data_IF_434290347141
#
_entry.id   IF_434290347141
#
_cell.length_a   1.000
_cell.length_b   1.000
_cell.length_c   1.000
_cell.angle_alpha   90.00
_cell.angle_beta   90.00
_cell.angle_gamma   90.00
#
_symmetry.space_group_name_H-M   'P 1'
#
loop_
_entity.id
_entity.type
_entity.pdbx_description
1 polymer ?
#
# COMPACT_ATOMS: atom_id res chain seq x y z
N UNK A 1 -11.91 -1.64 -19.81
CA UNK A 1 -11.28 -2.56 -20.26
C UNK A 1 -10.14 -2.51 -19.36
N UNK A 2 -9.58 -3.66 -18.49
CA UNK A 2 -8.17 -3.55 -17.61
C UNK A 2 -7.26 -2.83 -17.80
N UNK A 3 -6.64 -2.07 -18.17
CA UNK A 3 -5.31 -1.85 -18.11
C UNK A 3 -3.91 -1.97 -17.48
N UNK A 4 -2.80 -2.50 -17.82
CA UNK A 4 -1.79 -2.63 -16.69
C UNK A 4 -0.66 -1.59 -17.03
N UNK A 5 -0.95 -0.36 -16.06
CA UNK A 5 0.77 0.39 -16.81
C UNK A 5 1.24 -0.24 -15.89
N UNK A 6 2.85 -0.28 -16.51
CA UNK A 6 4.29 -0.47 -15.59
C UNK A 6 5.02 0.59 -15.93
N UNK A 7 5.69 0.82 -14.98
CA UNK A 7 7.39 1.91 -15.09
C UNK A 7 8.25 1.03 -15.63
N UNK A 8 9.11 1.11 -16.28
CA UNK A 8 10.42 0.03 -16.59
C UNK A 8 11.54 1.18 -16.52
N UNK A 9 12.33 1.36 -15.30
CA UNK A 9 13.72 2.27 -15.57
C UNK A 9 14.57 1.53 -16.41
N UNK A 10 14.94 1.82 -17.10
CA UNK A 10 16.37 2.03 -17.85
C UNK A 10 17.19 2.81 -17.64
N UNK A 11 18.11 2.45 -17.95
CA UNK A 11 19.43 3.20 -17.43
C UNK A 11 19.84 4.64 -18.10
N UNK A 12 19.11 5.08 -19.07
CA UNK A 12 18.85 6.68 -19.50
C UNK A 12 17.31 7.12 -19.72
N UNK A 13 16.07 6.36 -19.03
CA UNK A 13 14.92 6.78 -18.97
C UNK A 13 13.69 6.38 -18.48
N UNK A 14 12.84 6.30 -17.91
CA UNK A 14 11.20 6.22 -17.72
C UNK A 14 10.85 5.39 -18.94
N UNK A 15 10.28 4.07 -19.19
CA UNK A 15 9.63 3.35 -20.31
C UNK A 15 8.30 3.20 -19.33
N UNK A 16 7.32 3.81 -20.13
CA UNK A 16 6.09 3.86 -20.17
C UNK A 16 5.66 2.57 -20.78
N UNK A 17 5.40 1.72 -20.43
CA UNK A 17 4.51 -0.05 -21.20
C UNK A 17 2.94 0.03 -21.11
N UNK A 18 2.32 0.27 -22.25
CA UNK A 18 0.88 -0.30 -22.06
C UNK A 18 0.58 -1.66 -22.51
N UNK A 19 -0.37 -2.73 -21.70
CA UNK A 19 -0.64 -4.17 -22.32
C UNK A 19 -2.16 -3.80 -22.35
N UNK A 20 -2.63 -3.82 -23.58
CA UNK A 20 -4.05 -4.26 -23.19
C UNK A 20 -4.05 -5.44 -23.18
N UNK A 21 -5.19 -5.94 -22.43
CA UNK A 21 -5.85 -6.73 -21.92
C UNK A 21 -7.15 -7.51 -22.22
N UNK A 22 -7.13 -8.44 -22.90
CA UNK A 22 -8.50 -8.96 -23.71
C UNK A 22 -9.42 -10.11 -22.43
N UNK A 23 -8.66 -10.58 -21.62
CA UNK A 23 -9.68 -11.36 -20.46
C UNK A 23 -9.31 -11.34 -19.33
N UNK A 24 -10.08 -11.35 -18.19
CA UNK A 24 -9.62 -11.16 -16.53
C UNK A 24 -8.48 -12.61 -16.33
N UNK A 25 -8.54 -13.27 -17.11
CA UNK A 25 -7.33 -14.56 -16.59
C UNK A 25 -6.33 -14.01 -17.00
N UNK A 26 -6.03 -13.31 -18.08
CA UNK A 26 -4.94 -12.93 -18.79
C UNK A 26 -4.55 -11.68 -17.88
N UNK A 27 -5.46 -10.86 -17.75
CA UNK A 27 -4.99 -9.51 -16.86
C UNK A 27 -4.66 -10.25 -15.14
N UNK A 28 -5.09 -11.04 -14.58
CA UNK A 28 -4.34 -11.82 -13.63
C UNK A 28 -3.05 -12.49 -13.72
N UNK A 29 -3.47 -13.30 -14.55
CA UNK A 29 -1.38 -13.83 -15.09
C UNK A 29 -0.82 -12.92 -15.20
N UNK A 30 -1.00 -11.70 -15.88
CA UNK A 30 0.22 -10.56 -16.05
C UNK A 30 0.48 -9.49 -14.46
N UNK A 31 -0.57 -9.30 -14.20
CA UNK A 31 -0.97 -8.42 -12.85
C UNK A 31 -0.05 -9.34 -11.76
N UNK A 32 0.26 -10.72 -11.76
CA UNK A 32 0.29 -11.29 -10.65
C UNK A 32 1.98 -11.62 -11.31
N UNK A 33 2.45 -11.56 -12.60
CA UNK A 33 3.78 -11.59 -12.43
C UNK A 33 4.34 -10.21 -12.78
N UNK A 34 3.90 -9.14 -13.17
CA UNK A 34 4.46 -8.07 -12.72
C UNK A 34 4.98 -7.68 -10.98
N UNK A 35 3.70 -8.05 -10.78
CA UNK A 35 3.68 -7.69 -8.60
C UNK A 35 5.09 -8.44 -8.43
N UNK A 36 5.45 -10.18 -9.03
CA UNK A 36 6.71 -10.58 -8.51
C UNK A 36 7.90 -10.23 -9.19
N UNK A 37 7.73 -10.27 -9.93
CA UNK A 37 8.42 -9.41 -10.73
C UNK A 37 9.79 -7.96 -10.03
N UNK A 38 8.45 -7.12 -10.07
CA UNK A 38 9.06 -5.79 -9.39
C UNK A 38 9.36 -6.14 -7.71
N UNK A 39 9.07 -7.52 -7.07
CA UNK A 39 10.49 -8.48 -5.91
C UNK A 39 11.42 -8.64 -6.36
N UNK A 40 11.74 -9.27 -7.83
CA UNK A 40 13.05 -9.71 -7.82
C UNK A 40 12.92 -11.28 -7.68
N UNK A 41 11.45 -11.58 -8.02
CA UNK A 41 11.18 -13.08 -7.86
C UNK A 41 9.84 -13.81 -9.62
N UNK A 42 10.25 -15.23 -9.48
CA UNK A 42 10.12 -15.81 -11.17
C UNK A 42 8.77 -16.10 -10.83
N UNK A 43 8.18 -16.60 -12.32
CA UNK A 43 7.29 -17.36 -12.42
C UNK A 43 7.02 -18.66 -11.63
N UNK A 44 8.21 -18.92 -11.39
CA UNK A 44 8.44 -20.05 -10.67
C UNK A 44 8.64 -20.50 -9.02
N UNK A 45 7.81 -19.11 -8.36
CA UNK A 45 8.32 -18.75 -7.09
C UNK A 45 6.72 -19.51 -6.54
N UNK A 46 6.55 -20.50 -5.79
CA UNK A 46 5.39 -20.92 -5.17
C UNK A 46 4.43 -20.37 -4.88
N UNK A 47 4.98 -18.52 -4.61
CA UNK A 47 3.66 -18.00 -4.25
C UNK A 47 2.61 -17.30 -5.56
N UNK A 48 3.00 -17.75 -6.66
CA UNK A 48 2.64 -17.22 -7.94
C UNK A 48 1.22 -17.37 -8.06
N UNK A 49 0.59 -19.22 -8.33
CA UNK A 49 -0.60 -19.36 -8.17
C UNK A 49 -1.52 -18.92 -7.09
N UNK A 50 -0.95 -18.70 -5.71
CA UNK A 50 -1.85 -17.94 -4.70
C UNK A 50 -1.99 -16.59 -5.44
N UNK A 51 -1.57 -15.70 -5.87
CA UNK A 51 -1.39 -14.42 -5.92
C UNK A 51 -2.20 -14.26 -7.16
N UNK A 52 -2.16 -14.92 -8.53
CA UNK A 52 -3.42 -15.08 -9.01
C UNK A 52 -4.61 -15.52 -8.95
N UNK A 53 -4.69 -16.01 -7.94
CA UNK A 53 -6.16 -16.76 -7.80
C UNK A 53 -6.69 -15.52 -6.72
N UNK A 54 -5.77 -14.55 -5.94
CA UNK A 54 -6.14 -13.60 -5.18
C UNK A 54 -6.65 -12.45 -5.88
N UNK A 55 -5.61 -11.91 -6.90
CA UNK A 55 -6.78 -11.17 -8.07
C UNK A 55 -7.71 -11.84 -8.61
N UNK A 56 -7.77 -13.13 -9.10
CA UNK A 56 -9.04 -13.29 -9.76
C UNK A 56 -10.46 -13.46 -8.76
N UNK A 57 -10.19 -13.54 -7.85
CA UNK A 57 -11.12 -13.78 -6.39
C UNK A 57 -11.70 -12.24 -6.28
N UNK A 58 -10.38 -11.28 -6.24
CA UNK A 58 -10.76 -10.04 -6.35
C UNK A 58 -12.06 -9.61 -7.87
N UNK A 59 -11.42 -9.63 -8.55
CA UNK A 59 -12.18 -9.41 -10.17
C UNK A 59 -14.02 -9.82 -10.14
N UNK A 60 -13.79 -11.11 -9.33
CA UNK A 60 -14.72 -11.71 -9.47
C UNK A 60 -15.71 -10.94 -8.58
N UNK A 61 -15.49 -10.61 -7.03
CA UNK A 61 -16.29 -9.87 -6.19
C UNK A 61 -16.88 -8.23 -6.66
N UNK A 62 -15.67 -7.89 -8.03
CA UNK A 62 -15.98 -6.73 -8.05
C UNK A 62 -17.68 -6.39 -9.26
N UNK A 63 -17.93 -7.67 -9.41
CA UNK A 63 -19.05 -8.05 -10.93
C UNK A 63 -20.23 -8.16 -10.09
N UNK A 64 -21.38 -7.66 -10.26
CA UNK A 64 -22.61 -8.31 -10.01
C UNK A 64 -22.83 -9.59 -10.00
N UNK A 65 -23.47 -10.17 -8.71
CA UNK A 65 -23.92 -11.61 -9.06
C UNK A 65 -25.06 -12.13 -9.90
N UNK A 66 -24.93 -13.23 -10.71
CA UNK A 66 -25.62 -13.55 -11.72
C UNK A 66 -26.93 -13.93 -11.09
N UNK A 67 -27.52 -14.12 -9.58
CA UNK A 67 -28.65 -14.02 -9.35
C UNK A 67 -29.07 -12.39 -8.06
N UNK A 68 -30.36 -12.84 -8.48
CA UNK A 68 -31.01 -11.85 -8.02
C UNK A 68 -31.13 -11.91 -6.02
N UNK A 69 -30.08 -10.82 -5.37
CA UNK A 69 -30.13 -9.95 -3.90
C UNK A 69 -31.27 -10.67 -3.51
N UNK A 70 -31.24 -11.41 -1.92
CA UNK A 70 -32.49 -11.46 -1.36
C UNK A 70 -32.99 -10.16 -1.25
N UNK A 71 -34.21 -10.41 -1.21
CA UNK A 71 -35.08 -9.35 -0.81
C UNK A 71 -34.72 -8.00 -0.07
N UNK A 72 -34.82 -6.83 -0.49
CA UNK A 72 -34.02 -5.22 0.15
C UNK A 72 -34.65 -5.34 1.31
N UNK A 73 -35.65 -5.49 1.78
CA UNK A 73 -36.92 -5.47 2.49
C UNK A 73 -36.73 -6.51 3.89
N UNK A 74 -36.04 -7.72 3.47
CA UNK A 74 -35.94 -8.76 4.72
C UNK A 74 -34.39 -8.56 5.56
N UNK A 75 -34.03 -7.53 4.75
CA UNK A 75 -32.41 -7.22 5.11
C UNK A 75 -32.42 -5.90 5.97
N UNK A 76 -32.91 -5.87 7.82
CA UNK A 76 -32.59 -4.18 8.18
C UNK A 76 -31.28 -3.89 8.43
N UNK A 77 -30.53 -3.44 6.96
CA UNK A 77 -28.98 -2.60 6.63
C UNK A 77 -29.42 -1.42 6.65
N UNK A 78 -29.14 -0.49 8.03
CA UNK A 78 -28.52 0.91 7.98
C UNK A 78 -27.78 1.01 6.95
N UNK A 79 -27.90 2.07 6.08
CA UNK A 79 -26.95 1.95 5.37
C UNK A 79 -25.81 2.94 5.72
N UNK A 80 -25.75 3.76 6.53
CA UNK A 80 -25.47 4.62 7.36
C UNK A 80 -24.05 4.33 7.83
N UNK A 81 -24.46 3.39 8.55
CA UNK A 81 -23.37 2.18 9.31
C UNK A 81 -22.32 1.53 8.58
N UNK A 82 -22.49 1.13 7.24
CA UNK A 82 -21.57 0.68 6.29
C UNK A 82 -21.09 1.72 5.31
N UNK A 83 -21.17 2.87 5.38
CA UNK A 83 -20.31 3.60 4.11
C UNK A 83 -20.04 5.26 4.71
N UNK A 84 -19.00 5.60 4.40
CA UNK A 84 -18.73 7.41 5.00
C UNK A 84 -19.64 8.17 4.18
N UNK A 85 -19.51 9.27 5.45
CA UNK A 85 -20.89 9.83 5.14
C UNK A 85 -20.65 10.90 4.16
N UNK A 86 -19.42 11.15 3.47
CA UNK A 86 -18.95 11.80 2.17
C UNK A 86 -20.00 11.13 0.84
N UNK A 87 -20.24 9.56 0.85
CA UNK A 87 -20.73 9.08 -0.08
C UNK A 87 -22.35 8.93 0.01
N UNK A 88 -22.97 8.82 1.23
CA UNK A 88 -24.50 9.36 1.57
C UNK A 88 -25.05 10.35 0.82
N UNK A 89 -23.87 11.65 0.73
CA UNK A 89 -24.86 12.33 0.04
C UNK A 89 -25.12 12.54 -1.32
N UNK A 90 -24.54 11.70 -1.88
CA UNK A 90 -23.88 11.58 -3.30
C UNK A 90 -24.87 10.49 -3.85
N UNK A 91 -24.99 9.35 -3.20
CA UNK A 91 -25.77 8.28 -3.97
C UNK A 91 -27.42 8.43 -3.44
N UNK A 92 -27.90 8.57 -3.22
CA UNK A 92 -28.72 8.75 -2.09
C UNK A 92 -30.04 7.68 -3.16
N UNK A 93 -30.47 6.70 -2.18
CA UNK A 93 -31.63 6.00 -2.73
C UNK A 93 -30.92 5.08 -3.64
N UNK A 94 -29.82 4.91 -4.23
CA UNK A 94 -29.25 3.52 -5.14
C UNK A 94 -28.19 2.84 -3.97
N UNK A 95 -27.83 3.23 -2.95
CA UNK A 95 -26.62 2.37 -1.67
C UNK A 95 -27.48 1.07 -1.75
N UNK A 96 -28.48 0.78 -1.03
CA UNK A 96 -28.77 -0.34 -0.15
C UNK A 96 -28.93 -1.29 -1.28
N UNK A 97 -29.65 -0.95 -2.33
CA UNK A 97 -29.63 -2.22 -4.34
C UNK A 97 -27.72 -2.63 -3.77
N UNK A 98 -26.74 -1.50 -4.20
CA UNK A 98 -25.28 -1.84 -4.01
C UNK A 98 -25.19 -2.37 -3.24
N UNK A 99 -25.40 -2.21 -1.98
CA UNK A 99 -24.84 -2.95 -0.88
C UNK A 99 -25.43 -4.42 -1.12
N UNK A 100 -26.56 -5.02 -1.27
CA UNK A 100 -27.38 -6.12 -1.41
C UNK A 100 -26.56 -7.11 -2.45
N UNK A 101 -26.51 -6.42 -3.89
CA UNK A 101 -25.97 -6.91 -4.89
C UNK A 101 -23.96 -7.21 -4.55
N UNK A 102 -23.31 -6.29 -3.75
CA UNK A 102 -22.24 -6.61 -3.37
C UNK A 102 -22.36 -7.87 -2.36
N UNK A 103 -23.30 -7.93 -1.45
CA UNK A 103 -23.21 -8.56 -0.02
C UNK A 103 -23.78 -10.26 -1.09
N UNK A 104 -23.89 -10.38 -2.43
CA UNK A 104 -24.53 -11.36 -2.77
C UNK A 104 -23.23 -12.20 -3.22
N UNK A 105 -22.20 -11.53 -3.42
CA UNK A 105 -20.89 -12.07 -3.67
C UNK A 105 -20.16 -12.49 -2.18
N UNK A 106 -20.21 -12.51 -1.17
CA UNK A 106 -19.88 -12.12 -0.16
C UNK A 106 -20.39 -13.47 1.28
N UNK A 107 -21.83 -13.97 0.76
CA UNK A 107 -23.22 -14.24 1.57
C UNK A 107 -22.70 -15.48 2.46
N UNK A 108 -21.83 -16.41 1.23
CA UNK A 108 -21.83 -17.64 2.24
C UNK A 108 -20.08 -17.86 2.52
N UNK A 109 -19.27 -16.62 2.56
CA UNK A 109 -18.18 -16.90 3.18
C UNK A 109 -18.19 -17.03 4.77
N UNK A 110 -17.55 -17.68 5.42
CA UNK A 110 -16.95 -18.01 7.27
C UNK A 110 -16.78 -16.47 7.46
N UNK A 111 -17.32 -16.35 8.87
CA UNK A 111 -16.70 -14.76 9.76
C UNK A 111 -15.58 -14.68 9.38
N UNK A 112 -14.37 -15.88 9.66
CA UNK A 112 -12.84 -15.17 9.58
C UNK A 112 -12.50 -14.41 8.25
N UNK A 113 -12.82 -15.55 6.85
CA UNK A 113 -12.72 -15.32 5.69
C UNK A 113 -13.37 -14.28 4.98
N UNK A 114 -14.76 -13.52 5.64
CA UNK A 114 -15.16 -12.47 5.26
C UNK A 114 -14.26 -10.96 5.83
N UNK A 115 -13.70 -11.40 7.02
CA UNK A 115 -13.09 -10.24 7.30
C UNK A 115 -11.34 -10.02 7.22
N UNK A 116 -11.30 -11.30 6.99
CA UNK A 116 -9.96 -11.29 5.94
C UNK A 116 -9.74 -10.94 4.73
N UNK A 117 -11.38 -11.27 3.83
CA UNK A 117 -11.18 -10.17 2.59
C UNK A 117 -11.42 -9.32 2.89
N UNK A 118 -12.40 -8.40 3.60
CA UNK A 118 -12.11 -6.87 3.77
C UNK A 118 -10.77 -6.36 3.98
N UNK A 119 -9.72 -6.86 5.25
CA UNK A 119 -8.73 -6.81 5.27
C UNK A 119 -7.91 -6.61 3.63
N UNK A 120 -7.85 -7.99 2.83
CA UNK A 120 -7.09 -7.88 1.30
C UNK A 120 -7.64 -6.62 0.65
N UNK A 121 -9.01 -6.73 0.66
CA UNK A 121 -9.77 -5.35 -0.35
C UNK A 121 -9.18 -4.07 0.23
N UNK A 122 -9.06 -3.84 2.01
CA UNK A 122 -8.73 -2.25 2.00
C UNK A 122 -6.84 -2.24 1.78
N UNK A 123 -5.96 -3.60 1.83
CA UNK A 123 -4.62 -3.63 1.24
C UNK A 123 -4.48 -3.54 -0.01
N UNK A 124 -5.29 -3.70 -0.57
CA UNK A 124 -5.19 -3.32 -2.16
C UNK A 124 -5.61 -2.15 -2.86
N UNK A 125 -5.88 -0.82 -1.58
CA UNK A 125 -6.30 0.57 -2.02
C UNK A 125 -4.70 0.90 -2.43
N UNK A 126 -4.94 2.16 -3.17
CA UNK A 126 -3.46 2.87 -3.52
C UNK A 126 -2.78 3.15 -2.54
N UNK A 127 -2.95 3.85 -1.90
CA UNK A 127 -2.99 4.64 -0.61
C UNK A 127 -2.86 3.95 0.64
N UNK A 128 -3.13 2.35 0.16
CA UNK A 128 -3.28 1.76 1.68
C UNK A 128 -1.42 1.80 1.92
N UNK A 129 -0.98 1.92 3.72
CA UNK A 129 -0.18 1.91 4.48
C UNK A 129 1.15 3.00 4.34
N UNK A 130 0.37 3.84 3.83
CA UNK A 130 1.37 5.84 4.13
C UNK A 130 1.04 5.98 5.31
N UNK A 131 1.97 6.47 5.85
CA UNK A 131 2.23 7.19 7.30
C UNK A 131 2.55 8.63 6.37
N UNK A 132 1.79 9.73 6.36
CA UNK A 132 2.67 11.21 6.22
C UNK A 132 2.56 12.03 6.98
N UNK A 133 4.12 12.64 7.04
CA UNK A 133 4.80 13.58 7.91
C UNK A 133 4.85 15.01 7.13
N UNK A 134 4.38 16.02 7.86
CA UNK A 134 4.93 17.63 7.03
C UNK A 134 6.51 17.79 7.35
N UNK A 135 7.20 18.12 6.24
CA UNK A 135 8.37 18.15 6.39
C UNK A 135 9.11 19.03 5.76
N UNK A 136 10.41 19.70 5.82
CA UNK A 136 10.80 20.46 4.94
C UNK A 136 11.94 20.32 4.61
N UNK A 137 12.23 20.09 3.23
CA UNK A 137 13.63 19.79 2.69
C UNK A 137 14.08 20.77 3.10
N UNK A 138 16.19 20.25 2.91
CA UNK A 138 16.55 20.87 2.63
C UNK A 138 16.82 21.62 1.10
N UNK A 139 17.04 21.22 0.23
CA UNK A 139 16.98 21.91 -0.92
C UNK A 139 15.45 22.58 -1.55
N UNK A 140 14.70 22.49 -0.38
CA UNK A 140 13.18 23.26 -0.68
C UNK A 140 12.85 24.07 0.21
N UNK A 141 12.37 25.66 -0.66
CA UNK A 141 12.18 26.50 0.38
C UNK A 141 10.04 26.43 1.11
N UNK A 142 9.47 25.45 0.65
CA UNK A 142 8.45 25.14 0.76
C UNK A 142 8.51 23.64 1.65
N UNK A 143 6.88 23.63 2.08
CA UNK A 143 6.95 22.67 3.20
C UNK A 143 6.38 21.74 2.40
N UNK A 144 6.32 19.88 2.65
CA UNK A 144 6.28 19.12 1.71
C UNK A 144 5.82 17.86 2.41
N UNK A 145 4.88 16.92 1.85
CA UNK A 145 4.68 16.08 2.81
C UNK A 145 5.74 14.66 2.08
N UNK A 146 5.98 13.66 3.57
CA UNK A 146 6.95 12.68 3.33
C UNK A 146 5.75 11.60 3.72
N UNK A 147 5.73 10.48 2.78
CA UNK A 147 5.13 9.71 3.21
C UNK A 147 6.06 8.10 2.81
N UNK A 148 5.69 7.92 4.12
CA UNK A 148 6.64 6.29 4.79
C UNK A 148 5.79 5.37 4.43
N UNK A 149 6.00 4.30 4.09
CA UNK A 149 4.76 3.01 3.81
C UNK A 149 6.34 1.66 4.19
N UNK A 150 5.63 0.43 3.67
CA UNK A 150 6.85 -0.64 4.46
C UNK A 150 7.96 -1.03 3.31
N UNK A 151 7.87 -0.21 2.36
CA UNK A 151 8.97 -0.89 1.48
C UNK A 151 9.44 0.22 1.05
N UNK A 152 8.96 1.81 0.90
CA UNK A 152 9.25 3.13 0.01
C UNK A 152 9.06 4.13 1.11
N UNK A 153 9.92 5.36 0.83
CA UNK A 153 9.67 6.85 1.31
C UNK A 153 9.26 7.45 -0.38
N UNK A 154 8.15 8.44 -0.08
CA UNK A 154 7.80 9.44 -1.18
C UNK A 154 8.06 10.86 -0.90
N UNK A 155 8.21 11.72 -1.58
CA UNK A 155 7.87 13.22 -1.42
C UNK A 155 6.67 13.19 -1.81
N UNK A 156 5.57 14.39 -1.53
CA UNK A 156 4.91 13.97 -1.93
C UNK A 156 4.04 16.01 -1.79
N UNK A 157 3.34 16.28 -2.76
CA UNK A 157 2.74 17.91 -2.60
C UNK A 157 2.02 17.87 -1.31
N UNK A 158 1.95 18.99 -1.11
CA UNK A 158 1.17 19.02 0.25
C UNK A 158 -0.40 19.87 0.29
N UNK A 159 -0.67 20.05 -0.81
CA UNK A 159 -2.10 20.82 -1.64
C UNK A 159 -2.88 19.55 -2.70
N UNK A 160 -1.82 18.95 -3.22
CA UNK A 160 -2.41 17.76 -4.18
C UNK A 160 -2.57 16.67 -3.45
N UNK A 161 -1.54 16.28 -2.93
CA UNK A 161 -1.03 14.86 -2.32
C UNK A 161 -0.34 13.67 -3.44
N UNK A 162 -0.06 14.64 -4.45
CA UNK A 162 0.60 13.92 -5.87
C UNK A 162 2.29 13.35 -5.63
N UNK A 163 2.63 12.27 -6.04
CA UNK A 163 4.00 11.96 -5.98
C UNK A 163 4.87 12.52 -6.58
N UNK A 164 5.96 13.34 -6.02
CA UNK A 164 7.18 14.06 -6.82
C UNK A 164 7.64 12.97 -6.92
N UNK A 165 8.72 12.64 -5.90
CA UNK A 165 10.11 11.87 -6.10
C UNK A 165 9.50 10.50 -4.94
N UNK A 166 10.42 9.05 -5.23
CA UNK A 166 9.92 7.85 -4.82
C UNK A 166 11.61 7.28 -4.49
N UNK A 167 11.83 7.16 -3.49
CA UNK A 167 12.99 6.22 -3.07
C UNK A 167 13.03 5.16 -2.04
N UNK A 168 13.19 4.18 -2.61
CA UNK A 168 13.07 2.73 -2.21
C UNK A 168 13.88 1.83 -1.15
N UNK A 169 13.56 1.13 0.10
CA UNK A 169 14.39 0.54 0.94
C UNK A 169 15.51 -0.17 0.07
N UNK A 170 15.46 -1.10 -0.60
CA UNK A 170 16.15 -1.11 -1.10
C UNK A 170 18.03 -0.73 -1.70
N UNK A 171 17.65 0.33 -2.03
CA UNK A 171 18.32 1.26 -2.67
C UNK A 171 18.92 2.04 -1.37
N UNK A 172 18.66 1.64 0.26
CA UNK A 172 18.87 3.15 1.17
C UNK A 172 20.27 1.63 1.75
N UNK A 173 21.41 2.84 1.49
CA UNK A 173 22.24 2.52 2.72
C UNK A 173 22.27 3.19 4.23
N UNK A 174 22.15 4.53 4.84
CA UNK A 174 22.19 4.82 5.66
C UNK A 174 20.71 5.37 6.45
N UNK A 175 20.56 5.84 7.20
CA UNK A 175 20.14 7.17 7.79
C UNK A 175 20.20 7.30 9.37
N UNK A 176 20.26 8.66 9.69
CA UNK A 176 20.57 9.33 10.72
C UNK A 176 20.29 10.48 10.94
N UNK A 177 19.93 11.19 12.49
CA UNK A 177 19.78 11.70 12.63
C UNK A 177 20.61 12.99 13.60
N UNK A 178 21.10 14.04 13.17
CA UNK A 178 21.71 15.13 13.47
C UNK A 178 20.53 15.79 14.81
N UNK A 179 20.93 15.68 16.17
CA UNK A 179 19.81 16.24 17.31
C UNK A 179 20.26 17.71 17.18
N UNK A 180 21.51 18.31 17.01
CA UNK A 180 21.68 19.93 17.18
C UNK A 180 21.00 20.77 16.15
N UNK A 181 20.52 19.74 15.09
CA UNK A 181 19.38 20.88 13.82
C UNK A 181 18.47 19.88 14.32
N UNK A 182 17.99 19.26 14.40
CA UNK A 182 16.68 18.08 14.33
C UNK A 182 16.68 17.61 12.91
N UNK A 183 17.77 17.40 12.06
CA UNK A 183 17.64 17.01 10.49
C UNK A 183 17.46 15.78 10.58
N UNK A 184 17.14 15.27 9.77
CA UNK A 184 16.89 13.78 9.12
C UNK A 184 17.74 13.82 7.91
N UNK A 185 18.88 12.66 7.94
CA UNK A 185 19.45 12.45 6.67
C UNK A 185 19.40 10.82 6.27
N UNK A 186 19.09 10.84 4.94
CA UNK A 186 18.77 9.15 4.76
C UNK A 186 19.40 9.03 2.98
N UNK A 187 20.32 8.31 3.32
CA UNK A 187 21.67 7.80 2.34
C UNK A 187 20.61 6.87 1.13
N UNK A 188 20.80 7.32 -0.22
CA UNK A 188 20.60 6.09 -0.75
C UNK A 188 21.71 6.13 -2.05
N UNK A 189 21.85 4.80 -2.85
CA UNK A 189 22.60 4.65 -3.86
C UNK A 189 22.56 5.91 -4.95
N UNK A 190 21.99 6.85 -5.38
CA UNK A 190 21.70 7.60 -6.53
C UNK A 190 21.90 9.15 -5.65
N UNK A 191 21.83 9.48 -4.48
CA UNK A 191 21.95 10.40 -3.04
C UNK A 191 21.42 10.26 -2.04
N UNK A 192 21.85 11.47 -1.31
CA UNK A 192 21.18 11.56 -0.09
C UNK A 192 20.12 12.67 0.02
N UNK A 193 19.10 12.28 1.27
CA UNK A 193 18.10 13.50 0.80
C UNK A 193 18.04 13.95 2.76
N UNK A 194 17.94 15.17 3.45
CA UNK A 194 17.96 15.76 4.32
C UNK A 194 17.00 16.63 4.50
N UNK A 195 16.06 16.49 5.62
CA UNK A 195 15.11 17.00 6.13
C UNK A 195 14.56 17.86 7.32
N UNK A 196 13.93 18.29 7.91
CA UNK A 196 13.44 18.42 9.31
C UNK A 196 11.66 18.11 9.25
N UNK A 197 11.24 17.81 10.23
CA UNK A 197 10.07 17.21 10.47
C UNK A 197 9.47 18.03 11.16
N UNK A 198 8.17 19.01 10.63
CA UNK A 198 7.49 19.90 11.29
C UNK A 198 6.17 19.09 11.89
N UNK A 199 5.90 17.92 11.54
CA UNK A 199 4.44 17.68 12.38
C UNK A 199 4.63 16.58 13.59
N UNK A 200 6.19 16.27 13.75
CA UNK A 200 6.29 15.20 14.62
C UNK A 200 7.95 15.37 14.60
N UNK A 201 8.54 14.92 16.25
CA UNK A 201 10.15 14.73 16.37
C UNK A 201 10.49 13.50 15.63
N UNK A 202 11.64 13.80 14.93
CA UNK A 202 12.77 13.62 13.80
C UNK A 202 12.63 12.02 14.47
N UNK A 203 12.78 11.66 15.91
CA UNK A 203 12.46 10.42 16.24
C UNK A 203 11.46 9.42 16.02
N UNK A 204 10.30 10.10 15.44
CA UNK A 204 9.29 8.87 15.13
C UNK A 204 9.26 8.68 14.00
N UNK A 205 10.12 9.76 13.02
CA UNK A 205 10.30 9.40 11.64
C UNK A 205 11.40 8.34 10.87
N UNK A 206 12.03 8.42 12.37
CA UNK A 206 13.26 7.27 12.13
C UNK A 206 13.07 5.75 12.51
N UNK A 207 11.94 5.78 13.78
CA UNK A 207 11.71 4.92 14.13
C UNK A 207 10.67 4.03 13.54
N UNK A 208 9.79 4.77 12.40
CA UNK A 208 9.04 4.04 11.74
C UNK A 208 10.19 3.39 10.52
N UNK A 209 10.93 3.87 10.36
CA UNK A 209 12.38 3.52 8.90
C UNK A 209 12.43 2.06 9.59
N UNK A 210 13.65 2.20 10.73
CA UNK A 210 14.11 1.24 11.65
C UNK A 210 12.67 0.40 11.82
N UNK A 211 11.94 0.56 11.78
CA UNK A 211 10.54 -0.37 12.15
C UNK A 211 10.42 -1.30 10.95
N UNK A 212 10.08 -0.83 9.62
CA UNK A 212 9.79 -1.33 8.84
C UNK A 212 11.20 -2.60 8.19
N UNK A 213 12.11 -1.79 8.44
CA UNK A 213 13.12 -2.49 8.26
C UNK A 213 13.63 -3.63 8.61
N UNK A 214 13.21 -3.45 10.41
CA UNK A 214 13.20 -5.14 11.21
C UNK A 214 12.02 -5.62 10.66
N UNK A 215 10.77 -5.01 10.51
CA UNK A 215 9.83 -6.17 9.82
C UNK A 215 9.73 -6.93 8.73
N UNK A 216 10.71 -6.38 7.58
CA UNK A 216 11.16 -6.79 6.00
C UNK A 216 11.92 -7.97 6.78
N UNK A 217 12.77 -7.70 7.41
CA UNK A 217 14.06 -8.61 8.24
C UNK A 217 13.64 -10.42 8.65
N UNK A 218 11.65 -10.80 8.74
CA UNK A 218 11.27 -11.14 9.32
C UNK A 218 10.83 -12.12 8.42
N UNK A 219 11.33 -13.39 8.29
CA UNK A 219 10.73 -14.44 7.17
C UNK A 219 9.54 -15.77 7.88
N UNK A 220 8.28 -16.27 7.45
CA UNK A 220 7.73 -17.13 7.22
C UNK A 220 8.58 -18.53 8.01
N UNK A 221 9.67 -18.84 7.69
CA UNK A 221 10.45 -20.23 8.03
C UNK A 221 11.58 -19.53 9.13
N UNK A 222 11.77 -18.18 9.62
CA UNK A 222 12.61 -18.17 10.81
C UNK A 222 11.64 -18.29 12.28
N UNK A 223 12.55 -18.33 12.96
CA UNK A 223 11.90 -18.31 14.54
C UNK A 223 11.26 -17.19 14.53
N UNK A 224 10.02 -17.60 15.21
CA UNK A 224 8.81 -16.60 15.80
C UNK A 224 8.92 -15.81 17.15
N UNK A 225 10.73 -16.29 17.33
CA UNK A 225 11.43 -15.05 18.79
C UNK A 225 11.31 -13.67 18.33
N UNK A 226 11.45 -12.65 18.94
CA UNK A 226 11.70 -10.88 18.53
C UNK A 226 12.91 -11.10 18.97
N UNK A 227 13.89 -11.04 17.94
CA UNK A 227 14.87 -10.33 18.08
C UNK A 227 15.24 -8.87 18.51
N UNK A 228 14.99 -9.15 19.61
CA UNK A 228 14.81 -7.31 20.22
C UNK A 228 16.40 -6.21 20.05
N UNK A 229 17.19 -6.79 20.15
CA UNK A 229 18.30 -6.23 20.04
C UNK A 229 18.45 -5.79 18.65
N UNK A 230 18.23 -6.20 17.75
CA UNK A 230 18.24 -5.87 16.34
C UNK A 230 17.21 -4.33 16.24
N UNK A 231 15.98 -4.98 16.78
CA UNK A 231 15.15 -3.84 16.89
C UNK A 231 15.67 -2.76 17.30
N UNK A 232 16.18 -2.45 18.62
CA UNK A 232 16.56 -1.48 19.17
C UNK A 232 18.01 -0.96 18.52
N UNK A 233 18.59 -1.71 18.09
CA UNK A 233 19.70 -1.11 16.76
C UNK A 233 18.84 -0.28 15.68
N UNK A 234 17.75 -0.51 15.13
CA UNK A 234 17.58 -0.22 14.37
C UNK A 234 16.38 1.48 14.77
N UNK A 235 16.08 1.28 15.69
CA UNK A 235 14.92 1.96 16.27
C UNK A 235 15.73 2.87 17.17
N UNK A 236 16.73 2.77 17.82
CA UNK A 236 17.73 3.21 19.34
C UNK A 236 18.50 3.38 18.63
N UNK A 237 19.43 4.50 19.10
CA UNK A 237 20.83 5.05 18.55
C UNK A 237 20.16 7.23 19.39
N UNK A 238 19.98 7.16 20.25
CA UNK A 238 19.62 8.17 20.58
C UNK A 238 19.94 8.48 22.37
N UNK A 239 20.32 7.26 22.82
CA UNK A 239 20.75 7.28 24.22
C UNK A 239 22.12 7.56 24.39
#
# INVERSE_FOLDING_TARGET
MPNINYRAACVESVTHIFNTIYTESQYAKWMACCKLASKGRSLADSSYEAEKKTILDFLQMQKPADSPALNPNSLNIQVEDYIAPKYLKKLKGKLLHRIVEAHANVKNLPLIDAKLSYIRAWQNLPDYGVTLFVVKFMDSKKEELLGITHHRIMKMDINTGDHIKTWRYNTMKAWNVNWEVKHMMIQFEEGSIVFSCLSADCKVVHEFIGGYIFLSTRSKDASQTLNEELFHKLTGGWS
#
